data_IF_193721709227
#
_entry.id   IF_193721709227
#
_cell.length_a   1.000
_cell.length_b   1.000
_cell.length_c   1.000
_cell.angle_alpha   90.00
_cell.angle_beta   90.00
_cell.angle_gamma   90.00
#
_symmetry.space_group_name_H-M   'P 1'
#
loop_
_entity.id
_entity.type
_entity.pdbx_description
1 polymer ?
#
# COMPACT_ATOMS: atom_id res chain seq x y z
N UNK A 1 14.32 22.97 5.21
CA UNK A 1 13.98 21.41 6.28
C UNK A 1 12.23 20.84 6.15
N UNK A 2 12.82 19.31 6.35
CA UNK A 2 11.54 18.53 6.10
C UNK A 2 10.82 18.15 7.19
N UNK A 3 9.63 18.23 6.83
CA UNK A 3 8.68 17.82 7.85
C UNK A 3 7.95 16.28 7.73
N UNK A 4 8.34 15.25 8.26
CA UNK A 4 7.74 13.53 7.50
C UNK A 4 6.29 14.04 8.47
N UNK A 5 5.12 13.51 7.73
CA UNK A 5 3.93 12.84 8.07
C UNK A 5 4.00 11.08 8.15
N UNK A 6 3.42 10.80 9.18
CA UNK A 6 2.99 9.30 8.57
C UNK A 6 1.59 8.96 8.64
N UNK A 7 0.74 8.05 7.59
CA UNK A 7 -0.66 8.72 7.52
C UNK A 7 -0.34 7.07 7.23
N UNK A 8 -1.85 6.39 8.21
CA UNK A 8 -1.28 4.88 7.89
C UNK A 8 -2.32 4.37 6.59
N UNK A 9 -2.37 4.00 6.16
CA UNK A 9 -3.20 3.53 5.12
C UNK A 9 -3.26 2.09 4.54
N UNK A 10 -2.64 1.17 5.57
CA UNK A 10 -3.05 -0.32 5.35
C UNK A 10 -3.27 -1.11 6.29
N UNK A 11 -3.54 -0.58 7.90
CA UNK A 11 -4.41 -1.32 8.70
C UNK A 11 -5.70 -0.67 9.03
N UNK A 12 -6.80 -1.09 8.24
CA UNK A 12 -8.32 -0.64 9.10
C UNK A 12 -8.33 -0.32 10.75
N UNK A 13 -9.16 0.09 11.20
CA UNK A 13 -10.15 1.29 10.03
C UNK A 13 -8.89 2.64 9.58
N UNK A 14 -9.22 2.52 8.55
CA UNK A 14 -8.12 3.69 7.39
C UNK A 14 -8.94 4.91 8.13
N UNK A 15 -8.55 5.94 8.27
CA UNK A 15 -8.60 7.50 7.70
C UNK A 15 -9.88 7.46 6.57
N UNK A 16 -10.90 8.19 6.62
CA UNK A 16 -12.14 8.65 5.26
C UNK A 16 -11.15 9.10 4.60
N UNK A 17 -11.48 8.91 3.17
CA UNK A 17 -11.15 10.33 2.36
C UNK A 17 -11.45 11.82 2.70
N UNK A 18 -12.15 11.90 3.31
CA UNK A 18 -12.82 13.54 3.66
C UNK A 18 -12.01 13.41 4.93
N UNK A 19 -11.71 12.57 5.50
CA UNK A 19 -10.86 13.11 6.84
C UNK A 19 -9.86 13.77 6.94
N UNK A 20 -9.03 13.05 5.66
CA UNK A 20 -7.93 13.06 5.27
C UNK A 20 -7.69 14.51 4.45
N UNK A 21 -8.70 14.55 3.62
CA UNK A 21 -8.90 15.93 3.30
C UNK A 21 -8.75 16.87 4.35
N UNK A 22 -9.37 16.87 5.18
CA UNK A 22 -9.63 17.91 6.48
C UNK A 22 -8.76 18.33 7.04
N UNK A 23 -7.74 17.19 7.47
CA UNK A 23 -6.65 17.50 7.92
C UNK A 23 -5.83 18.38 7.29
N UNK A 24 -5.34 18.05 6.07
CA UNK A 24 -4.73 18.89 4.69
C UNK A 24 -5.31 20.50 4.91
N UNK A 25 -6.84 20.84 5.04
CA UNK A 25 -7.26 21.94 5.35
C UNK A 25 -6.68 22.54 6.55
N UNK A 26 -6.74 22.17 7.61
CA UNK A 26 -5.79 22.31 8.86
C UNK A 26 -4.51 22.32 8.78
N UNK A 27 -3.86 21.82 7.81
CA UNK A 27 -2.19 22.05 7.35
C UNK A 27 -2.22 23.56 6.68
N UNK A 28 -3.33 23.90 6.08
CA UNK A 28 -3.54 25.07 5.21
C UNK A 28 -3.14 26.24 6.17
N UNK A 29 -4.28 26.34 6.94
CA UNK A 29 -4.10 27.11 8.00
C UNK A 29 -3.06 27.63 8.85
N UNK A 30 -2.22 26.30 9.15
CA UNK A 30 -0.55 26.56 10.17
C UNK A 30 0.34 27.21 9.05
N UNK A 31 0.19 26.46 7.32
CA UNK A 31 1.18 27.04 6.22
C UNK A 31 0.64 28.87 6.41
N UNK A 32 -0.43 29.11 5.94
CA UNK A 32 -0.89 30.70 5.61
C UNK A 32 -0.58 31.31 7.06
N UNK A 33 -0.34 31.44 7.94
CA UNK A 33 0.00 31.92 9.04
C UNK A 33 1.56 32.11 8.98
N UNK A 34 2.32 31.58 8.16
CA UNK A 34 3.98 31.33 8.16
C UNK A 34 4.44 32.32 7.20
N UNK A 35 5.53 33.05 7.19
CA UNK A 35 6.14 33.49 5.82
C UNK A 35 6.99 32.39 5.18
N UNK A 36 7.30 31.27 5.51
CA UNK A 36 8.05 30.21 4.50
C UNK A 36 7.18 30.06 3.23
N UNK A 37 7.74 29.70 2.14
CA UNK A 37 7.25 28.86 0.86
C UNK A 37 7.45 27.53 1.45
N UNK A 38 6.33 26.73 1.40
CA UNK A 38 6.33 25.64 1.73
C UNK A 38 5.77 24.57 0.31
N UNK A 39 6.57 23.59 -0.16
CA UNK A 39 6.18 22.55 -1.14
C UNK A 39 5.56 21.34 -0.81
N UNK A 40 4.35 20.59 -0.74
CA UNK A 40 4.14 19.46 -0.21
C UNK A 40 4.14 18.11 -1.15
N UNK A 41 4.85 17.29 -0.46
CA UNK A 41 5.28 16.10 -1.49
C UNK A 41 4.38 14.62 -0.71
N UNK A 42 3.13 14.57 -1.69
CA UNK A 42 2.61 13.34 -1.21
C UNK A 42 3.07 11.89 -2.37
N UNK A 43 3.29 10.60 -1.49
CA UNK A 43 4.19 9.55 -1.84
C UNK A 43 3.30 8.33 -1.67
N UNK A 44 3.32 7.70 -2.18
CA UNK A 44 2.22 6.00 -2.15
C UNK A 44 1.23 6.32 -3.56
N UNK A 45 0.45 5.01 -3.74
CA UNK A 45 -0.08 4.58 -4.93
C UNK A 45 0.81 4.36 -6.59
N UNK A 46 0.40 4.40 -7.31
CA UNK A 46 -0.95 4.02 -7.41
C UNK A 46 -1.44 2.13 -7.33
N UNK A 47 -2.16 1.94 -8.14
CA UNK A 47 -2.65 0.61 -7.97
C UNK A 47 -1.95 -0.44 -7.64
N UNK A 48 -2.14 -0.98 -6.87
CA UNK A 48 -0.95 -2.36 -6.20
C UNK A 48 -1.46 -3.00 -5.10
N UNK A 49 -0.88 -4.11 -4.87
CA UNK A 49 -1.02 -5.05 -4.00
C UNK A 49 -0.28 -6.05 -2.80
N UNK A 50 0.78 -5.44 -2.33
CA UNK A 50 2.05 -6.28 -1.98
C UNK A 50 1.54 -6.89 -0.74
N UNK A 51 1.86 -8.71 -1.27
CA UNK A 51 1.64 -9.10 0.27
C UNK A 51 0.30 -9.91 -0.34
N UNK A 52 -0.18 -9.76 -1.88
CA UNK A 52 -1.77 -10.73 -1.75
C UNK A 52 -1.46 -11.65 -3.09
N UNK A 53 -2.78 -11.91 -3.23
CA UNK A 53 -2.80 -12.63 -4.61
C UNK A 53 -2.56 -12.06 -5.96
N UNK A 54 -3.14 -10.71 -5.81
CA UNK A 54 -3.37 -9.82 -6.60
C UNK A 54 -2.04 -8.88 -6.65
N UNK A 55 -0.93 -9.10 -6.40
CA UNK A 55 -0.13 -8.41 -6.32
C UNK A 55 0.82 -8.51 -7.75
N UNK A 56 0.72 -9.12 -8.39
CA UNK A 56 1.03 -8.59 -10.19
C UNK A 56 -0.27 -8.65 -10.42
N UNK A 57 -1.59 -8.30 -10.61
CA UNK A 57 -2.73 -7.85 -11.23
C UNK A 57 -3.11 -6.27 -10.79
N UNK A 58 -2.29 -5.45 -10.76
CA UNK A 58 -2.82 -3.98 -10.73
C UNK A 58 -4.06 -3.82 -11.45
N UNK A 59 -4.57 -2.30 -11.45
CA UNK A 59 -5.87 -1.64 -11.77
C UNK A 59 -5.46 -0.57 -12.41
N UNK A 60 -4.61 -0.89 -13.59
CA UNK A 60 -4.33 -0.37 -14.29
C UNK A 60 -5.25 1.16 -14.67
N UNK A 61 -6.49 0.49 -15.23
CA UNK A 61 -7.75 1.07 -15.88
C UNK A 61 -8.05 2.26 -14.83
N UNK A 62 -7.99 2.05 -13.65
CA UNK A 62 -8.79 2.78 -12.55
C UNK A 62 -7.30 4.10 -12.19
N UNK A 63 -6.12 3.29 -11.92
CA UNK A 63 -4.92 4.87 -12.49
C UNK A 63 -5.17 5.60 -13.36
N UNK A 64 -5.67 5.02 -14.75
CA UNK A 64 -5.65 5.88 -15.94
C UNK A 64 -6.86 6.83 -15.46
N UNK A 65 -7.81 6.48 -14.58
CA UNK A 65 -8.93 7.70 -14.08
C UNK A 65 -8.45 8.67 -12.73
N UNK A 66 -7.67 8.04 -12.12
CA UNK A 66 -7.81 8.75 -11.14
C UNK A 66 -6.58 9.92 -12.05
N UNK A 67 -5.36 9.73 -12.85
CA UNK A 67 -4.83 10.84 -13.32
C UNK A 67 -5.75 11.90 -14.20
N UNK A 68 -6.39 11.18 -14.93
CA UNK A 68 -7.55 12.30 -15.33
C UNK A 68 -8.46 12.77 -14.49
N UNK A 69 -9.11 12.72 -14.03
CA UNK A 69 -9.65 12.90 -12.92
C UNK A 69 -8.68 14.69 -12.30
N UNK A 70 -7.45 13.86 -12.06
CA UNK A 70 -6.15 14.95 -11.48
C UNK A 70 -5.51 16.06 -12.32
N UNK A 71 -5.59 15.51 -13.64
CA UNK A 71 -5.66 16.50 -14.51
C UNK A 71 -6.62 17.21 -15.09
N UNK A 72 -7.64 17.44 -14.76
CA UNK A 72 -9.14 17.87 -14.79
C UNK A 72 -9.21 18.81 -13.91
N UNK A 73 -8.26 18.47 -12.83
CA UNK A 73 -8.39 19.67 -11.21
C UNK A 73 -9.65 19.10 -10.72
N UNK A 74 -10.25 17.85 -10.98
CA UNK A 74 -11.25 17.30 -9.69
C UNK A 74 -10.70 16.31 -8.83
N UNK A 75 -9.74 16.55 -8.00
CA UNK A 75 -9.56 15.74 -6.75
C UNK A 75 -10.90 14.96 -5.84
N UNK A 76 -12.17 16.34 -5.96
CA UNK A 76 -12.89 15.87 -5.59
C UNK A 76 -13.80 14.46 -5.67
N UNK A 77 -13.38 14.24 -6.89
CA UNK A 77 -14.05 12.65 -7.31
C UNK A 77 -13.77 11.53 -6.64
N UNK A 78 -12.10 11.35 -5.87
CA UNK A 78 -11.43 10.76 -4.76
C UNK A 78 -12.14 10.66 -3.92
N UNK A 79 -12.97 11.78 -3.13
CA UNK A 79 -13.65 11.66 -1.99
C UNK A 79 -15.03 11.26 -1.55
N UNK A 80 -15.68 10.28 -3.00
CA UNK A 80 -16.44 9.78 -3.10
C UNK A 80 -16.38 8.41 -2.78
N UNK A 81 -14.87 8.11 -2.77
CA UNK A 81 -14.68 6.91 -2.71
C UNK A 81 -14.58 6.56 -0.66
N UNK A 82 -14.54 4.87 -0.34
CA UNK A 82 -14.98 4.67 0.44
C UNK A 82 -13.27 3.83 0.83
N UNK A 83 -12.63 3.62 1.98
CA UNK A 83 -11.58 3.07 2.32
C UNK A 83 -11.88 1.54 2.04
N UNK A 84 -12.68 1.10 1.98
CA UNK A 84 -12.78 -0.36 1.11
C UNK A 84 -12.54 -0.27 -0.24
N UNK A 85 -13.39 0.96 -0.92
CA UNK A 85 -13.28 0.35 -2.23
C UNK A 85 -11.49 1.15 -2.48
N UNK A 86 -11.11 1.68 -1.90
CA UNK A 86 -9.37 2.39 -2.22
C UNK A 86 -8.77 0.46 -1.66
N UNK A 87 -8.79 0.18 -0.99
CA UNK A 87 -8.67 -1.63 -0.99
C UNK A 87 -8.77 -2.13 -1.95
N UNK A 88 -9.89 -2.23 -2.38
CA UNK A 88 -10.47 -2.92 -3.78
C UNK A 88 -9.66 -2.64 -5.30
N UNK A 89 -9.06 -1.49 -5.32
CA UNK A 89 -8.29 -0.67 -6.22
C UNK A 89 -7.29 -0.72 -6.30
N UNK A 90 -6.52 -0.83 -5.06
CA UNK A 90 -5.05 -1.49 -4.29
C UNK A 90 -4.68 -0.01 -4.13
N UNK A 91 -5.31 1.14 -3.99
CA UNK A 91 -4.93 2.56 -3.71
C UNK A 91 -5.41 3.31 -2.94
N UNK A 92 -5.21 2.85 -1.31
CA UNK A 92 -5.57 3.23 0.28
C UNK A 92 -4.50 4.06 0.23
N UNK A 93 -3.23 3.99 -0.34
CA UNK A 93 -2.40 5.20 -0.24
C UNK A 93 -2.70 6.13 -1.32
N UNK A 94 -4.08 6.38 -1.68
CA UNK A 94 -4.25 7.71 -2.29
C UNK A 94 -4.31 8.83 -1.05
N UNK A 95 -4.92 8.22 0.33
CA UNK A 95 -5.20 9.40 1.44
C UNK A 95 -4.10 10.25 1.74
N UNK A 96 -2.66 10.43 1.36
CA UNK A 96 -1.49 11.02 1.66
C UNK A 96 -1.92 12.18 0.46
N UNK A 97 -2.02 11.82 -0.65
CA UNK A 97 -2.72 12.72 -1.65
C UNK A 97 -3.47 13.48 -1.29
N UNK A 98 -4.63 13.12 -0.91
CA UNK A 98 -6.21 13.94 -0.39
C UNK A 98 -6.15 14.94 1.15
N UNK A 99 -4.90 14.54 1.64
CA UNK A 99 -4.00 15.25 2.58
C UNK A 99 -3.21 16.49 2.24
N UNK A 100 -2.85 16.47 0.83
CA UNK A 100 -1.92 17.44 0.06
C UNK A 100 -2.87 18.13 -0.80
N UNK A 101 -4.20 17.90 -1.43
CA UNK A 101 -5.36 18.39 -1.73
C UNK A 101 -5.93 19.41 -0.92
N UNK A 102 -6.17 19.20 0.53
CA UNK A 102 -7.32 20.11 1.66
C UNK A 102 -6.19 20.79 1.84
N UNK A 103 -4.38 20.47 1.85
CA UNK A 103 -3.70 21.66 1.91
C UNK A 103 -3.33 22.69 0.80
N UNK A 104 -3.85 22.34 -0.42
CA UNK A 104 -3.14 23.26 -1.53
C UNK A 104 -4.15 23.72 -2.01
N UNK A 105 -5.69 23.28 -2.07
CA UNK A 105 -6.87 23.11 -2.55
C UNK A 105 -7.03 22.68 -3.70
N UNK A 106 -8.19 22.39 -4.41
CA UNK A 106 -8.20 21.56 -5.62
C UNK A 106 -7.22 22.60 -7.18
N UNK A 107 -6.19 21.94 -7.48
CA UNK A 107 -5.62 22.36 -8.59
C UNK A 107 -5.47 21.42 -9.61
N UNK A 108 -5.09 21.62 -10.99
CA UNK A 108 -5.11 21.01 -12.20
C UNK A 108 -3.21 20.43 -11.75
N UNK A 109 -3.53 18.78 -12.17
CA UNK A 109 -1.84 18.09 -12.15
C UNK A 109 -1.63 18.29 -13.39
N UNK A 110 -0.50 17.98 -13.27
CA UNK A 110 0.16 17.53 -14.63
C UNK A 110 1.13 16.73 -14.45
N UNK A 111 0.83 15.17 -15.08
CA UNK A 111 1.48 14.15 -15.59
C UNK A 111 2.67 14.26 -16.21
N UNK A 112 4.03 13.85 -15.09
CA UNK A 112 5.03 13.95 -15.36
C UNK A 112 5.87 12.39 -16.12
N UNK A 113 5.05 11.69 -15.48
CA UNK A 113 5.41 10.11 -16.27
C UNK A 113 4.73 9.06 -15.28
N UNK A 114 4.12 8.04 -16.10
CA UNK A 114 3.41 7.11 -16.17
C UNK A 114 4.04 5.68 -16.18
N UNK A 115 3.87 4.82 -15.55
CA UNK A 115 5.06 3.27 -15.90
C UNK A 115 4.09 2.47 -15.11
N UNK A 116 3.18 1.78 -16.11
CA UNK A 116 2.91 0.36 -15.42
C UNK A 116 3.88 -0.69 -15.36
N UNK A 117 3.82 -1.23 -14.43
CA UNK A 117 4.75 -2.13 -14.16
C UNK A 117 4.41 -3.33 -13.93
N UNK A 118 5.58 -5.01 -13.33
CA UNK A 118 4.88 -5.99 -13.39
C UNK A 118 3.77 -6.09 -11.98
N UNK A 119 3.44 -4.96 -11.00
CA UNK A 119 2.82 -5.27 -9.53
C UNK A 119 2.52 -3.94 -9.11
N UNK A 120 2.61 -2.82 -9.75
CA UNK A 120 2.21 -1.79 -9.58
C UNK A 120 2.00 -0.58 -10.54
N UNK A 121 1.26 0.86 -10.71
CA UNK A 121 1.65 1.95 -11.55
C UNK A 121 2.53 3.04 -10.61
N UNK A 122 3.08 2.93 -11.56
CA UNK A 122 4.30 4.51 -10.79
C UNK A 122 4.04 5.58 -11.58
N UNK A 123 3.61 6.49 -11.39
CA UNK A 123 2.94 7.88 -11.39
C UNK A 123 3.98 8.96 -10.84
N UNK A 124 4.08 9.83 -11.37
CA UNK A 124 4.75 11.46 -11.01
C UNK A 124 3.68 12.17 -11.74
N UNK A 125 2.70 13.01 -10.82
CA UNK A 125 2.36 14.12 -10.47
C UNK A 125 3.09 15.60 -10.23
N UNK A 126 2.17 16.70 -10.97
CA UNK A 126 2.88 18.20 -10.09
C UNK A 126 1.53 18.99 -10.24
N UNK A 127 1.43 19.78 -9.25
CA UNK A 127 0.14 21.04 -9.26
C UNK A 127 1.25 22.29 -8.95
N UNK A 128 1.43 22.82 -9.64
CA UNK A 128 1.92 24.55 -9.74
C UNK A 128 0.69 25.25 -9.54
N UNK A 129 0.09 26.57 -8.46
CA UNK A 129 -0.69 27.43 -8.54
C UNK A 129 -0.31 28.14 -10.06
N UNK A 130 -1.96 28.34 -10.12
CA UNK A 130 -1.98 29.49 -11.20
C UNK A 130 -2.09 28.46 -13.04
N UNK A 131 -1.83 27.49 -12.97
CA UNK A 131 -1.47 26.78 -14.46
C UNK A 131 -2.45 26.88 -15.64
N UNK A 132 -4.03 27.90 -15.58
CA UNK A 132 -4.73 28.02 -16.61
C UNK A 132 -5.97 27.12 -16.27
N UNK A 133 -7.00 26.78 -17.26
CA UNK A 133 -8.42 26.13 -17.72
C UNK A 133 -8.18 24.95 -17.89
N UNK A 134 -8.55 23.85 -17.89
CA UNK A 134 -8.75 22.30 -18.82
C UNK A 134 -7.88 21.88 -19.29
N UNK A 135 -6.98 20.68 -18.98
CA UNK A 135 -6.89 19.23 -20.38
C UNK A 135 -6.10 20.35 -21.84
N UNK A 136 -6.59 19.54 -22.83
CA UNK A 136 -6.93 20.46 -23.98
C UNK A 136 -7.13 18.88 -24.87
N UNK A 137 -6.94 17.88 -24.23
CA UNK A 137 -7.68 16.68 -24.74
C UNK A 137 -8.33 16.08 -23.95
N UNK A 138 -9.78 15.75 -24.40
CA UNK A 138 -10.51 15.14 -23.92
C UNK A 138 -10.84 13.46 -24.16
N UNK A 139 -10.56 12.95 -22.68
CA UNK A 139 -10.48 11.85 -22.24
C UNK A 139 -11.96 10.89 -22.08
N UNK A 140 -11.81 9.67 -23.15
CA UNK A 140 -13.46 9.26 -22.58
C UNK A 140 -13.30 8.36 -21.89
N UNK A 141 -12.81 7.81 -20.83
CA UNK A 141 -12.49 7.14 -19.58
C UNK A 141 -13.64 7.16 -18.89
N UNK A 142 -14.41 5.79 -19.00
CA UNK A 142 -15.46 5.74 -17.98
C UNK A 142 -15.23 5.79 -16.75
N UNK A 143 -16.04 6.33 -15.56
CA UNK A 143 -16.02 6.51 -14.38
C UNK A 143 -15.40 5.34 -13.62
N UNK A 144 -14.22 5.23 -12.37
CA UNK A 144 -13.60 4.87 -12.29
C UNK A 144 -12.71 3.71 -13.04
N UNK A 145 -12.60 4.00 -13.95
CA UNK A 145 -11.80 3.20 -15.40
C UNK A 145 -12.73 2.20 -15.69
N UNK A 146 -13.93 1.78 -15.27
CA UNK A 146 -15.00 1.12 -15.46
C UNK A 146 -14.65 -0.15 -14.82
N UNK A 147 -14.45 0.46 -13.58
CA UNK A 147 -14.38 -0.43 -12.31
C UNK A 147 -15.46 -1.01 -11.53
N UNK A 148 -16.04 -2.12 -11.67
CA UNK A 148 -16.88 -2.42 -10.63
C UNK A 148 -17.07 -2.90 -9.65
N UNK A 149 -17.37 -1.99 -8.29
CA UNK A 149 -16.83 -2.14 -6.71
C UNK A 149 -17.73 -3.26 -6.47
N UNK A 150 -17.29 -4.43 -5.67
CA UNK A 150 -17.85 -5.68 -4.95
C UNK A 150 -18.56 -5.27 -3.55
N UNK A 151 -18.13 -4.02 -2.85
CA UNK A 151 -18.72 -3.44 -1.79
C UNK A 151 -18.79 -4.80 -0.46
N UNK A 152 -17.81 -5.82 -0.40
CA UNK A 152 -17.54 -6.67 0.52
C UNK A 152 -16.74 -6.45 1.74
N UNK A 153 -16.45 -5.70 1.63
CA UNK A 153 -15.52 -4.00 2.95
C UNK A 153 -14.02 -4.43 2.11
N UNK A 154 -13.07 -4.32 3.41
CA UNK A 154 -11.67 -4.96 3.17
C UNK A 154 -11.40 -5.97 3.04
N UNK A 155 -10.40 -6.22 1.81
CA UNK A 155 -10.31 -7.67 1.48
C UNK A 155 -8.83 -7.93 1.30
N UNK A 156 -7.86 -7.00 0.91
CA UNK A 156 -6.28 -6.78 1.29
C UNK A 156 -5.36 -7.29 2.32
N UNK A 157 -5.92 -6.16 3.16
CA UNK A 157 -5.11 -5.18 4.54
C UNK A 157 -5.66 -5.54 5.96
N UNK A 158 -6.44 -6.93 6.48
CA UNK A 158 -6.82 -7.38 7.29
C UNK A 158 -6.18 -7.11 8.62
N UNK A 159 -6.42 -6.94 9.40
CA UNK A 159 -5.95 -7.39 11.11
C UNK A 159 -6.29 -8.62 11.34
N UNK A 160 -4.74 -9.60 11.49
CA UNK A 160 -4.78 -10.79 11.86
C UNK A 160 -5.67 -10.91 13.19
N UNK A 161 -6.58 -12.25 13.19
CA UNK A 161 -7.21 -12.42 14.42
C UNK A 161 -6.19 -13.18 15.67
N UNK A 162 -6.91 -12.82 16.83
CA UNK A 162 -6.24 -13.56 18.19
C UNK A 162 -5.91 -14.90 17.89
N UNK A 163 -6.38 -15.20 17.25
CA UNK A 163 -6.03 -17.13 16.32
C UNK A 163 -4.64 -17.26 15.88
N UNK A 164 -4.27 -16.41 14.76
CA UNK A 164 -3.73 -15.82 13.55
C UNK A 164 -2.61 -15.37 14.53
N UNK A 165 -2.33 -14.77 15.85
CA UNK A 165 -1.54 -14.15 16.35
C UNK A 165 -0.16 -14.58 16.04
N UNK A 166 0.28 -15.97 16.96
CA UNK A 166 1.05 -16.85 16.98
C UNK A 166 2.01 -16.77 15.65
N UNK A 167 1.57 -16.97 14.50
CA UNK A 167 1.64 -17.19 13.32
C UNK A 167 2.73 -15.46 12.88
N UNK A 168 1.36 -14.98 13.01
CA UNK A 168 2.17 -13.19 13.16
C UNK A 168 3.28 -13.02 13.86
N UNK A 169 3.53 -13.12 14.88
CA UNK A 169 4.23 -13.12 15.86
C UNK A 169 5.63 -13.51 15.51
N UNK A 170 5.87 -14.79 14.91
CA UNK A 170 6.68 -15.82 14.56
C UNK A 170 7.52 -14.83 13.54
N UNK A 171 6.52 -15.02 12.65
CA UNK A 171 6.99 -14.13 11.30
C UNK A 171 7.35 -12.97 11.47
N UNK A 172 7.23 -12.04 12.74
CA UNK A 172 7.88 -10.65 12.62
C UNK A 172 9.12 -11.08 13.92
N UNK A 173 9.40 -11.76 14.35
CA UNK A 173 10.50 -12.39 15.18
C UNK A 173 11.52 -12.66 14.16
N UNK A 174 10.93 -13.34 13.15
CA UNK A 174 12.55 -14.16 12.28
C UNK A 174 12.46 -13.08 11.13
N UNK A 175 11.26 -11.92 11.04
CA UNK A 175 12.36 -10.95 10.41
C UNK A 175 13.02 -9.41 10.86
N UNK A 176 12.91 -9.88 12.41
CA UNK A 176 13.73 -8.69 13.42
C UNK A 176 15.03 -9.54 13.46
N UNK A 177 15.00 -10.74 13.93
CA UNK A 177 16.11 -11.52 14.78
C UNK A 177 17.06 -12.03 13.52
N UNK A 178 18.23 -11.20 13.03
CA UNK A 178 19.08 -12.40 12.40
C UNK A 178 19.59 -13.74 12.90
N UNK A 179 19.93 -14.07 13.96
CA UNK A 179 20.38 -14.97 14.77
C UNK A 179 19.06 -15.91 14.22
N UNK A 180 18.03 -15.78 14.60
CA UNK A 180 16.90 -16.85 14.32
C UNK A 180 16.99 -17.03 13.31
N UNK A 181 16.60 -16.27 12.14
CA UNK A 181 16.62 -16.92 10.81
C UNK A 181 17.61 -17.22 10.22
N UNK A 182 18.86 -17.18 10.34
CA UNK A 182 20.03 -18.07 10.36
C UNK A 182 19.55 -19.47 10.85
N UNK A 183 19.25 -19.45 12.37
CA UNK A 183 18.77 -20.94 12.36
C UNK A 183 17.92 -21.15 11.68
N UNK A 184 16.39 -20.66 11.60
CA UNK A 184 15.62 -21.30 10.89
C UNK A 184 15.83 -21.68 9.44
N UNK A 185 16.69 -20.77 9.18
CA UNK A 185 17.24 -21.72 7.69
C UNK A 185 18.03 -23.04 7.40
N UNK A 186 18.60 -23.04 8.94
CA UNK A 186 19.38 -23.98 8.86
C UNK A 186 18.35 -25.37 9.45
N UNK A 187 17.81 -25.29 10.04
CA UNK A 187 17.01 -26.06 11.27
C UNK A 187 15.41 -25.58 11.46
N UNK A 188 14.62 -25.57 10.03
CA UNK A 188 13.21 -25.03 9.92
C UNK A 188 12.65 -25.54 10.97
N UNK A 189 12.24 -27.15 10.98
CA UNK A 189 11.31 -27.75 11.69
C UNK A 189 11.68 -27.56 13.35
N UNK A 190 12.83 -27.22 13.71
CA UNK A 190 13.10 -27.29 15.21
C UNK A 190 12.83 -25.90 15.32
N UNK A 191 13.47 -24.95 14.60
CA UNK A 191 13.05 -23.54 15.20
C UNK A 191 11.43 -23.10 14.85
N UNK A 192 10.63 -24.10 13.93
CA UNK A 192 9.26 -23.54 13.79
C UNK A 192 8.91 -24.43 15.20
N UNK A 193 8.89 -25.36 15.71
CA UNK A 193 8.58 -26.13 16.70
C UNK A 193 8.50 -25.12 18.18
N UNK A 194 9.74 -24.16 18.46
CA UNK A 194 10.31 -23.32 19.37
C UNK A 194 9.46 -22.30 18.78
N UNK A 195 8.93 -21.61 18.09
CA UNK A 195 8.30 -20.61 17.75
C UNK A 195 6.24 -20.57 18.07
N UNK A 196 6.35 -21.65 18.83
CA UNK A 196 4.82 -22.07 19.37
C UNK A 196 4.22 -21.88 17.98
N UNK A 197 4.55 -22.71 16.96
CA UNK A 197 3.66 -23.13 16.07
C UNK A 197 3.14 -24.76 15.99
N UNK A 198 1.51 -24.80 16.09
CA UNK A 198 1.19 -26.05 16.34
C UNK A 198 0.28 -25.92 14.74
N UNK A 199 -0.27 -27.23 14.14
CA UNK A 199 -1.31 -27.58 13.09
C UNK A 199 -0.26 -26.43 12.02
N UNK A 200 -1.54 -26.53 11.06
CA UNK A 200 -1.54 -25.70 10.16
C UNK A 200 -0.28 -24.24 9.74
N UNK A 201 -0.32 -23.33 10.67
CA UNK A 201 0.23 -22.25 11.11
C UNK A 201 2.01 -22.83 10.84
N UNK A 202 1.94 -23.76 11.26
CA UNK A 202 3.28 -24.10 11.20
C UNK A 202 3.97 -24.92 10.53
N UNK A 203 3.33 -25.38 10.00
CA UNK A 203 3.17 -25.86 8.00
C UNK A 203 3.48 -25.06 7.54
N UNK A 204 2.67 -23.52 7.38
CA UNK A 204 2.91 -22.51 6.82
C UNK A 204 3.59 -22.19 6.63
N UNK A 205 4.73 -21.51 8.07
CA UNK A 205 6.41 -20.91 8.19
C UNK A 205 7.21 -21.80 7.18
N UNK A 206 6.88 -23.05 7.28
CA UNK A 206 7.96 -24.09 6.67
C UNK A 206 7.48 -23.25 4.64
N UNK A 207 7.00 -23.58 4.18
CA UNK A 207 6.99 -23.40 2.70
C UNK A 207 7.33 -21.85 2.23
N UNK A 208 7.96 -20.68 3.57
CA UNK A 208 8.30 -19.21 2.68
C UNK A 208 7.36 -19.02 1.76
N UNK A 209 6.24 -19.04 1.48
CA UNK A 209 5.22 -19.19 0.42
C UNK A 209 4.35 -17.63 1.27
N UNK A 210 4.63 -16.59 0.76
CA UNK A 210 3.70 -15.24 0.92
C UNK A 210 2.03 -15.89 1.21
N UNK A 211 1.54 -16.43 -0.61
CA UNK A 211 0.47 -16.94 -0.27
C UNK A 211 0.15 -18.28 0.65
N UNK A 212 0.81 -19.07 0.87
CA UNK A 212 0.26 -20.21 2.07
C UNK A 212 0.34 -19.43 3.37
N UNK A 213 1.35 -18.01 3.65
CA UNK A 213 1.40 -17.80 5.06
C UNK A 213 0.04 -16.92 5.18
N UNK A 214 -0.64 -15.97 3.95
CA UNK A 214 -1.94 -15.46 3.76
C UNK A 214 -2.82 -16.00 4.14
N UNK A 215 -3.07 -17.02 3.44
CA UNK A 215 -4.39 -18.39 3.90
C UNK A 215 -4.11 -18.74 4.64
N UNK A 216 -2.85 -18.98 5.85
CA UNK A 216 -2.69 -19.41 6.67
C UNK A 216 -3.07 -18.14 8.14
N UNK A 217 -3.65 -16.83 7.96
CA UNK A 217 -3.82 -15.95 8.29
C UNK A 217 -3.07 -14.91 8.91
N UNK A 218 -2.09 -15.14 7.96
CA UNK A 218 -0.76 -13.83 8.34
C UNK A 218 -0.85 -12.66 7.24
N UNK A 219 -0.84 -11.56 8.10
CA UNK A 219 -0.69 -10.37 7.20
C UNK A 219 0.39 -10.12 6.04
N UNK A 220 -0.23 -10.00 4.87
CA UNK A 220 0.06 -10.11 3.67
C UNK A 220 1.85 -9.25 3.47
N UNK A 221 1.77 -7.84 4.07
CA UNK A 221 3.17 -7.62 3.88
C UNK A 221 4.17 -7.95 4.92
N UNK A 222 3.45 -8.54 6.12
CA UNK A 222 4.64 -9.24 7.00
C UNK A 222 4.94 -10.71 6.26
N UNK A 223 4.36 -11.37 5.71
CA UNK A 223 4.66 -12.80 5.06
C UNK A 223 5.47 -12.29 4.07
N UNK A 224 5.59 -11.43 3.41
CA UNK A 224 6.31 -11.21 2.09
C UNK A 224 7.54 -10.20 2.78
N UNK A 225 8.13 -9.67 3.70
CA UNK A 225 9.07 -8.86 4.00
C UNK A 225 9.46 -9.81 4.75
N UNK A 226 9.02 -11.09 5.62
CA UNK A 226 9.40 -12.31 6.32
C UNK A 226 10.60 -12.91 5.57
N UNK A 227 9.55 -13.81 4.38
CA UNK A 227 10.05 -14.46 2.93
C UNK A 227 11.34 -13.62 2.32
N UNK A 228 11.34 -12.69 1.68
CA UNK A 228 12.11 -11.77 1.68
C UNK A 228 13.33 -12.14 2.07
N UNK A 229 13.46 -11.75 3.43
CA UNK A 229 14.50 -11.71 4.49
C UNK A 229 15.11 -13.49 4.33
N UNK A 230 14.28 -14.08 4.58
CA UNK A 230 14.52 -16.05 4.69
C UNK A 230 14.99 -15.94 3.66
N UNK A 231 14.57 -15.88 2.14
CA UNK A 231 15.47 -15.85 1.09
C UNK A 231 16.68 -15.47 1.43
N UNK A 232 17.16 -14.29 1.32
CA UNK A 232 18.43 -13.13 1.41
C UNK A 232 19.13 -14.18 2.57
N UNK A 233 18.94 -14.48 3.87
CA UNK A 233 19.77 -15.43 4.93
C UNK A 233 19.94 -16.89 4.12
N UNK A 234 19.00 -17.40 3.17
CA UNK A 234 19.45 -18.71 3.27
C UNK A 234 20.24 -18.51 1.70
N UNK A 235 20.47 -17.72 1.25
CA UNK A 235 21.58 -17.39 -0.04
C UNK A 235 22.61 -16.97 1.05
N UNK A 236 22.85 -16.16 1.63
CA UNK A 236 23.81 -15.90 2.37
C UNK A 236 24.68 -16.87 3.01
N UNK A 237 23.49 -18.29 3.83
CA UNK A 237 23.85 -19.40 4.14
C UNK A 237 24.65 -20.31 2.90
N UNK A 238 24.30 -20.28 1.72
CA UNK A 238 24.63 -21.41 0.65
C UNK A 238 23.57 -22.03 0.76
N UNK A 239 22.49 -22.01 1.04
CA UNK A 239 21.33 -23.11 1.23
C UNK A 239 20.58 -22.52 -0.05
N UNK A 240 19.60 -23.56 -0.87
CA UNK A 240 18.95 -23.36 -2.51
C UNK A 240 17.76 -23.64 -1.73
N UNK A 241 16.87 -22.53 -1.63
CA UNK A 241 15.15 -22.68 -1.17
C UNK A 241 14.66 -22.86 -2.35
N UNK A 242 13.95 -24.15 -2.93
CA UNK A 242 13.28 -24.96 -4.07
C UNK A 242 11.95 -24.53 -4.05
N UNK A 243 11.40 -23.22 -2.74
CA UNK A 243 9.57 -23.44 -3.03
C UNK A 243 9.67 -21.26 -2.67
N UNK A 244 9.71 -20.85 -3.73
CA UNK A 244 9.01 -19.71 -4.10
C UNK A 244 7.70 -20.35 -5.25
N UNK A 245 6.54 -20.48 -4.12
CA UNK A 245 5.70 -20.45 -4.40
C UNK A 245 4.65 -19.49 -4.30
#
# INVERSE_FOLDING_TARGET
PIVPMFVNVYLPPLPTTNHSNQVGEAMRKVIDARPEKVAILASGGLSHYPGTWKYFYPEYEFDHWVIQELEEGRPESLLELTGEQLDEVGNTELLPWLIMFGATGNRRGELLSYQPTSHHGHGVMRFIPDRGGRGQEPRDIPKFGGFEFKGQGYEFYKYPTLETYPLNKALFELRRDENLRARFVRDMDGVAAELGGTGEQAAALKTMSTDVLAKAGAHGILAITTTLTLQRSAKEAGIEITSVA
#
